data_IF_888895376853
#
_entry.id   IF_888895376853
#
_cell.length_a   1.000
_cell.length_b   1.000
_cell.length_c   1.000
_cell.angle_alpha   90.00
_cell.angle_beta   90.00
_cell.angle_gamma   90.00
#
_symmetry.space_group_name_H-M   'P 1'
#
loop_
_entity.id
_entity.type
_entity.pdbx_description
1 polymer ?
#
# COMPACT_ATOMS: atom_id res chain seq x y z
N UNK A 1 -6.93 12.73 -2.54
CA UNK A 1 -5.55 11.91 -1.89
C UNK A 1 -4.87 11.19 -3.13
N UNK A 2 -4.04 11.06 -3.08
CA UNK A 2 -2.75 10.91 -3.43
C UNK A 2 -2.85 9.26 -4.38
N UNK A 3 -3.13 8.57 -3.11
CA UNK A 3 -3.55 7.02 -3.66
C UNK A 3 -4.92 6.78 -3.82
N UNK A 4 -5.35 6.07 -4.89
CA UNK A 4 -6.30 5.78 -5.39
C UNK A 4 -6.32 4.32 -5.65
N UNK A 5 -7.80 3.70 -5.95
CA UNK A 5 -7.82 2.25 -6.29
C UNK A 5 -7.48 2.45 -7.93
N UNK A 6 -7.00 1.18 -8.32
CA UNK A 6 -6.98 0.60 -9.65
C UNK A 6 -5.12 1.40 -10.05
N UNK A 7 -4.37 2.07 -9.23
CA UNK A 7 -3.23 2.91 -9.13
C UNK A 7 -2.13 1.47 -9.27
N UNK A 8 -1.01 1.36 -10.23
CA UNK A 8 -0.03 0.46 -10.26
C UNK A 8 0.97 0.14 -8.96
N UNK A 9 1.23 -0.51 -8.49
CA UNK A 9 2.12 -1.23 -7.25
C UNK A 9 3.25 0.11 -7.67
N UNK A 10 3.60 -0.24 -8.55
CA UNK A 10 5.14 0.94 -8.84
C UNK A 10 4.81 2.44 -8.70
N UNK A 11 3.64 2.67 -9.16
CA UNK A 11 3.53 4.01 -9.10
C UNK A 11 3.05 4.58 -7.31
N UNK A 12 2.31 3.09 -6.53
CA UNK A 12 2.57 3.85 -5.24
C UNK A 12 3.73 3.78 -4.24
N UNK A 13 4.58 2.81 -5.00
CA UNK A 13 6.06 2.91 -4.71
C UNK A 13 6.74 4.25 -4.74
N UNK A 14 6.60 4.78 -5.97
CA UNK A 14 7.22 6.02 -6.38
C UNK A 14 6.65 7.18 -5.28
N UNK A 15 5.19 7.32 -5.09
CA UNK A 15 4.35 7.81 -4.25
C UNK A 15 4.92 8.05 -2.86
N UNK A 16 5.18 6.94 -2.30
CA UNK A 16 5.78 6.45 -0.78
C UNK A 16 6.67 5.89 -0.33
N UNK A 17 7.86 5.87 -1.58
CA UNK A 17 8.60 4.49 -1.17
C UNK A 17 8.62 3.51 -1.17
N UNK A 18 9.43 2.71 -0.69
CA UNK A 18 9.82 1.34 -0.21
C UNK A 18 8.83 0.95 0.84
N UNK A 19 7.72 -0.16 0.78
CA UNK A 19 7.08 -0.68 2.02
C UNK A 19 7.75 -1.19 3.07
N UNK A 20 7.69 -0.95 4.29
CA UNK A 20 8.11 -1.45 5.40
C UNK A 20 8.24 -2.92 5.63
N UNK A 21 7.21 -2.96 5.37
CA UNK A 21 6.59 -4.56 5.16
C UNK A 21 5.45 -5.06 4.03
N UNK A 22 6.14 -6.19 3.58
CA UNK A 22 5.01 -6.52 2.13
C UNK A 22 4.81 -8.47 2.35
N UNK A 23 3.84 -8.66 2.43
CA UNK A 23 3.29 -10.00 2.85
C UNK A 23 2.44 -10.43 2.12
N UNK A 24 2.09 -11.89 1.40
CA UNK A 24 0.59 -11.93 0.54
C UNK A 24 1.12 -13.26 -0.01
N UNK A 25 0.09 -13.80 -1.02
CA UNK A 25 0.04 -14.95 -2.10
C UNK A 25 -0.01 -14.41 -3.43
N UNK A 26 0.50 -15.73 -4.48
CA UNK A 26 0.26 -15.24 -6.08
C UNK A 26 -1.22 -14.56 -5.83
N UNK A 27 -1.33 -13.76 -6.56
CA UNK A 27 -2.64 -12.53 -6.89
C UNK A 27 -2.81 -11.76 -5.92
N UNK A 28 -2.65 -12.11 -4.56
CA UNK A 28 -3.00 -11.01 -3.52
C UNK A 28 -1.93 -10.34 -2.31
N UNK A 29 -1.29 -9.09 -1.93
CA UNK A 29 -0.57 -8.77 -1.74
C UNK A 29 -1.08 -7.61 -0.70
N UNK A 30 -0.45 -7.53 0.31
CA UNK A 30 -0.48 -6.57 1.38
C UNK A 30 0.79 -5.85 1.40
N UNK A 31 1.05 -4.34 1.31
CA UNK A 31 2.00 -4.04 1.37
C UNK A 31 2.16 -2.98 2.66
N UNK A 32 2.68 -2.62 3.62
CA UNK A 32 2.62 -1.24 4.93
C UNK A 32 3.85 -0.67 4.65
N UNK A 33 3.36 1.29 4.56
CA UNK A 33 4.40 1.74 4.84
C UNK A 33 4.24 2.45 6.30
N UNK A 34 4.98 2.68 7.27
CA UNK A 34 5.40 3.49 8.40
C UNK A 34 5.50 2.71 9.24
N UNK A 35 4.99 2.73 10.39
CA UNK A 35 5.18 1.68 12.04
C UNK A 35 3.68 1.54 12.43
N UNK A 36 3.24 1.11 13.64
CA UNK A 36 2.61 0.96 14.73
C UNK A 36 1.87 2.36 14.88
N UNK A 37 2.30 3.46 15.34
CA UNK A 37 1.86 4.23 15.43
C UNK A 37 1.35 5.40 14.16
N UNK A 38 1.82 5.09 12.86
CA UNK A 38 1.89 5.51 12.21
C UNK A 38 1.90 5.29 10.70
N UNK A 39 0.69 4.36 9.82
CA UNK A 39 0.91 3.82 8.83
C UNK A 39 0.19 4.16 7.92
N UNK A 40 0.09 2.83 6.24
CA UNK A 40 -0.58 3.44 5.25
C UNK A 40 -0.45 2.02 5.15
N UNK A 41 -1.41 0.86 5.27
CA UNK A 41 -1.58 -0.49 4.49
C UNK A 41 -2.50 -0.57 3.13
N UNK A 42 -1.98 -1.13 1.84
CA UNK A 42 -2.66 -1.14 0.31
C UNK A 42 -2.47 -2.41 0.11
N UNK A 43 -3.49 -2.81 -0.08
CA UNK A 43 -3.66 -4.51 -0.61
C UNK A 43 -3.83 -4.26 -1.60
N UNK A 44 -2.83 -5.20 -2.37
CA UNK A 44 -3.42 -5.70 -3.99
C UNK A 44 -3.85 -6.48 -4.65
N UNK A 45 -4.35 -6.44 -5.68
CA UNK A 45 -4.94 -7.96 -6.54
C UNK A 45 -4.28 -7.98 -7.55
N UNK A 46 -3.09 -8.56 -7.91
CA UNK A 46 -2.65 -8.22 -8.73
C UNK A 46 -1.57 -7.25 -8.67
N UNK A 47 -0.98 -6.91 -9.95
CA UNK A 47 -0.25 -5.76 -10.20
C UNK A 47 -1.19 -4.27 -9.36
N UNK A 48 -2.30 -4.63 -8.64
CA UNK A 48 -3.46 -3.22 -8.66
C UNK A 48 -3.83 -2.78 -7.25
N UNK A 49 -3.80 -1.59 -6.88
CA UNK A 49 -4.31 -1.08 -5.46
C UNK A 49 -6.35 -1.29 -5.85
N UNK A 50 -6.32 -2.79 -4.63
CA UNK A 50 -7.49 -2.71 -4.53
C UNK A 50 -8.16 -2.16 -3.61
N UNK A 51 -7.43 -1.80 -2.43
CA UNK A 51 -8.42 -0.72 -1.46
C UNK A 51 -6.51 -0.78 -0.48
N UNK A 52 -6.91 0.55 0.23
CA UNK A 52 -6.12 1.66 1.32
C UNK A 52 -6.44 1.80 2.43
N UNK A 53 -5.61 1.79 3.85
CA UNK A 53 -6.22 2.11 4.93
C UNK A 53 -4.73 2.84 5.38
N UNK A 54 -5.24 3.74 5.96
CA UNK A 54 -4.10 4.41 7.34
C UNK A 54 -4.41 4.96 8.50
N UNK A 55 -3.73 4.93 9.55
CA UNK A 55 -4.20 5.77 10.63
C UNK A 55 -2.60 6.58 11.07
N UNK A 56 -3.12 7.59 12.20
CA UNK A 56 -1.93 8.96 12.65
C UNK A 56 -1.85 9.85 11.28
N UNK A 57 -2.05 9.97 10.30
CA UNK A 57 -1.60 10.58 9.05
C UNK A 57 -2.63 11.97 9.21
N UNK A 58 -1.73 12.84 9.14
CA UNK A 58 -2.34 14.21 9.52
C UNK A 58 -2.60 15.06 7.89
#
# INVERSE_FOLDING_TARGET
>A
AKLSAGMAKAEVESLLGKPTDCSGALGMSSCTWGDKNSFISVQYAGDKVLMFSGQGLK
#
